data_IF_955100945791
#
_entry.id   IF_955100945791
#
_cell.length_a   1.000
_cell.length_b   1.000
_cell.length_c   1.000
_cell.angle_alpha   90.00
_cell.angle_beta   90.00
_cell.angle_gamma   90.00
#
_symmetry.space_group_name_H-M   'P 1'
#
loop_
_entity.id
_entity.type
_entity.pdbx_description
1 polymer ?
#
# COMPACT_ATOMS: atom_id res chain seq x y z
N UNK A 1 -5.97 -5.55 -10.26
CA UNK A 1 -5.16 -4.07 -9.60
C UNK A 1 -6.31 -3.06 -10.19
N UNK A 2 -7.20 -2.57 -9.08
CA UNK A 2 -8.48 -1.66 -8.92
C UNK A 2 -7.50 -0.63 -8.16
N UNK A 3 -6.01 -0.65 -7.78
CA UNK A 3 -5.52 0.29 -6.87
C UNK A 3 -4.56 1.35 -8.10
N UNK A 4 -3.68 1.82 -7.57
CA UNK A 4 -3.13 3.49 -7.66
C UNK A 4 -2.26 2.40 -8.78
N UNK A 5 -1.52 1.51 -8.70
CA UNK A 5 -0.03 1.09 -9.13
C UNK A 5 -0.49 0.69 -10.12
N UNK A 6 -1.73 0.09 -10.81
CA UNK A 6 -1.53 -0.77 -12.14
C UNK A 6 -1.63 0.34 -13.19
N UNK A 7 -1.41 1.36 -12.89
CA UNK A 7 -1.64 2.69 -13.90
C UNK A 7 -0.07 2.66 -14.28
N UNK A 8 0.59 2.41 -13.51
CA UNK A 8 2.43 2.51 -13.36
C UNK A 8 2.96 1.51 -14.24
N UNK A 9 2.37 0.22 -13.80
CA UNK A 9 2.83 -0.91 -14.25
C UNK A 9 2.34 -0.99 -15.83
N UNK A 10 1.49 -0.73 -16.03
CA UNK A 10 1.17 -0.52 -17.40
C UNK A 10 1.37 0.74 -18.42
N UNK A 11 1.28 1.55 -17.95
CA UNK A 11 2.42 2.70 -18.50
C UNK A 11 4.33 2.13 -18.78
N UNK A 12 4.47 1.71 -17.66
CA UNK A 12 5.96 1.01 -17.72
C UNK A 12 5.98 -0.39 -18.95
N UNK A 13 5.05 -0.95 -18.70
CA UNK A 13 5.01 -2.12 -19.95
C UNK A 13 4.90 -1.55 -21.33
N UNK A 14 3.76 -0.68 -21.49
CA UNK A 14 3.68 -0.20 -23.07
C UNK A 14 5.40 0.70 -23.24
N UNK A 15 5.50 1.60 -22.57
CA UNK A 15 6.93 1.95 -22.68
C UNK A 15 8.25 1.44 -23.14
N UNK A 16 7.95 -0.11 -22.49
CA UNK A 16 8.99 -0.77 -23.10
C UNK A 16 8.96 -1.88 -23.95
N UNK A 17 7.61 -1.61 -24.81
CA UNK A 17 7.45 -2.23 -25.89
C UNK A 17 6.59 -3.50 -25.27
N UNK A 18 6.06 -3.54 -24.56
CA UNK A 18 5.49 -5.26 -23.95
C UNK A 18 3.58 -4.83 -24.60
N UNK A 19 2.90 -5.74 -25.09
CA UNK A 19 1.69 -5.43 -25.04
C UNK A 19 0.63 -6.35 -24.12
N UNK A 20 0.54 -5.97 -22.79
CA UNK A 20 0.21 -6.86 -21.93
C UNK A 20 -1.34 -6.51 -22.28
N UNK A 21 -2.11 -7.75 -22.05
CA UNK A 21 -3.41 -8.78 -22.24
C UNK A 21 -4.03 -7.97 -20.58
N UNK A 22 -4.60 -7.16 -20.59
CA UNK A 22 -5.84 -6.71 -19.75
C UNK A 22 -6.94 -7.18 -19.27
N UNK A 23 -7.38 -7.28 -17.95
CA UNK A 23 -8.63 -7.25 -17.97
C UNK A 23 -9.54 -6.30 -17.51
N UNK A 24 -10.29 -5.39 -18.06
CA UNK A 24 -10.75 -3.97 -16.96
C UNK A 24 -11.96 -4.01 -16.54
N UNK A 25 -12.35 -3.23 -15.36
CA UNK A 25 -13.54 -3.18 -15.31
C UNK A 25 -14.02 -1.81 -15.04
N UNK A 26 -14.72 -1.16 -15.99
CA UNK A 26 -14.30 0.70 -16.39
C UNK A 26 -13.18 0.64 -16.23
N UNK A 27 -12.33 2.14 -15.55
CA UNK A 27 -11.02 2.24 -15.83
C UNK A 27 -9.79 1.53 -14.55
N UNK A 28 -10.66 0.69 -14.11
CA UNK A 28 -9.76 -0.16 -13.01
C UNK A 28 -9.44 -1.21 -14.03
N UNK A 29 -7.71 -2.09 -13.69
CA UNK A 29 -7.38 -2.72 -14.42
C UNK A 29 -6.82 -4.20 -13.85
N UNK A 30 -8.32 -5.26 -14.09
CA UNK A 30 -8.30 -6.39 -13.12
C UNK A 30 -7.39 -7.24 -13.15
N UNK A 31 -7.05 -7.56 -13.70
CA UNK A 31 -5.79 -8.54 -13.86
C UNK A 31 -4.79 -8.04 -15.66
N UNK A 32 -3.52 -8.16 -15.39
CA UNK A 32 -2.65 -7.74 -16.27
C UNK A 32 -1.86 -8.80 -16.30
N UNK A 33 -1.57 -9.33 -18.14
CA UNK A 33 -0.77 -10.66 -18.13
C UNK A 33 0.31 -10.04 -19.54
N UNK A 34 1.25 -10.59 -18.87
CA UNK A 34 2.49 -10.46 -19.48
C UNK A 34 3.21 -11.77 -20.47
N UNK A 35 2.52 -12.04 -21.53
CA UNK A 35 2.93 -13.37 -22.10
C UNK A 35 4.07 -13.67 -22.24
N UNK A 36 5.15 -12.62 -23.09
CA UNK A 36 6.55 -13.24 -22.97
C UNK A 36 7.27 -12.97 -21.61
N UNK A 37 6.87 -12.50 -20.47
CA UNK A 37 7.65 -12.83 -18.88
C UNK A 37 7.03 -13.80 -18.42
N UNK A 38 5.89 -14.30 -18.71
CA UNK A 38 5.00 -15.50 -18.61
C UNK A 38 4.88 -14.69 -16.70
N UNK A 39 4.38 -13.45 -16.61
CA UNK A 39 4.07 -13.05 -15.37
C UNK A 39 2.15 -12.59 -15.58
N UNK A 40 1.68 -12.56 -14.29
CA UNK A 40 0.28 -11.87 -14.06
C UNK A 40 -0.21 -11.28 -12.86
N UNK A 41 -0.14 -9.93 -12.96
CA UNK A 41 -0.32 -9.44 -11.60
C UNK A 41 -1.81 -9.26 -11.97
N UNK A 42 -1.99 -9.59 -10.59
CA UNK A 42 -3.70 -9.92 -9.72
C UNK A 42 -3.52 -9.07 -8.79
N UNK A 43 -4.67 -8.01 -8.17
CA UNK A 43 -4.84 -7.23 -6.80
C UNK A 43 -5.66 -8.18 -6.15
N UNK A 44 -5.29 -7.93 -5.14
CA UNK A 44 -5.83 -8.43 -3.75
C UNK A 44 -7.30 -8.03 -3.56
N UNK A 45 -7.43 -6.69 -3.75
CA UNK A 45 -8.56 -5.78 -3.62
C UNK A 45 -9.24 -6.20 -4.42
N UNK A 46 -9.32 -7.12 -5.72
CA UNK A 46 -10.81 -7.89 -5.84
C UNK A 46 -11.09 -8.65 -5.37
N UNK A 47 -10.32 -9.23 -4.50
CA UNK A 47 -11.31 -10.58 -4.08
C UNK A 47 -11.52 -10.13 -2.37
N UNK A 48 -10.33 -8.69 -1.90
CA UNK A 48 -10.84 -8.54 -0.26
C UNK A 48 -10.75 -7.13 -0.21
N UNK A 49 -11.93 -6.33 -0.66
CA UNK A 49 -12.36 -5.29 -0.77
C UNK A 49 -12.06 -4.29 0.52
N UNK A 50 -11.29 -4.29 1.46
CA UNK A 50 -10.84 -3.70 2.45
C UNK A 50 -9.65 -3.21 2.56
N UNK A 51 -8.92 -2.54 3.49
CA UNK A 51 -7.47 -2.17 4.05
C UNK A 51 -7.37 -3.25 4.46
N UNK A 52 -5.55 -3.25 4.50
CA UNK A 52 -5.15 -4.71 4.77
C UNK A 52 -5.01 -4.04 6.40
N UNK A 53 -5.06 -3.26 7.69
CA UNK A 53 -5.46 -3.12 8.56
C UNK A 53 -6.78 -4.08 9.35
N UNK A 54 -7.51 -4.33 8.13
CA UNK A 54 -8.72 -5.09 8.82
C UNK A 54 -8.83 -6.41 8.41
N UNK A 55 -7.52 -6.93 8.06
CA UNK A 55 -7.59 -7.98 7.33
C UNK A 55 -7.24 -9.16 8.31
N UNK A 56 -6.84 -8.72 9.54
CA UNK A 56 -6.03 -9.84 10.07
C UNK A 56 -7.59 -9.72 11.26
N UNK A 57 -8.32 -9.05 11.65
CA UNK A 57 -9.71 -9.03 12.63
C UNK A 57 -10.79 -10.21 11.20
N UNK A 58 -10.63 -9.50 10.28
CA UNK A 58 -11.52 -10.61 9.20
C UNK A 58 -11.46 -12.41 9.16
N UNK A 59 -10.22 -12.48 9.90
CA UNK A 59 -9.70 -14.05 10.16
C UNK A 59 -9.80 -14.32 11.74
N UNK A 60 -10.23 -13.60 12.76
CA UNK A 60 -9.94 -13.51 13.78
C UNK A 60 -9.11 -13.77 14.55
N UNK A 61 -7.57 -12.52 13.99
CA UNK A 61 -6.64 -12.45 14.55
C UNK A 61 -6.55 -11.40 14.84
N UNK A 62 -5.80 -10.56 16.21
CA UNK A 62 -5.84 -9.37 16.48
C UNK A 62 -4.81 -8.66 16.81
N UNK A 63 -3.84 -9.64 17.00
CA UNK A 63 -2.22 -9.77 17.39
C UNK A 63 -1.45 -9.07 16.00
N UNK A 64 -1.86 -9.65 14.79
CA UNK A 64 -0.83 -9.06 13.83
C UNK A 64 -1.51 -7.75 12.73
N UNK A 65 -1.23 -6.81 12.87
CA UNK A 65 -2.07 -5.66 12.23
C UNK A 65 -1.21 -4.53 11.31
N UNK A 66 -1.70 -3.92 10.47
CA UNK A 66 -0.92 -3.17 9.39
C UNK A 66 -0.57 -1.96 10.34
N UNK A 67 1.17 -1.91 10.42
CA UNK A 67 1.91 -0.44 11.08
C UNK A 67 1.38 0.21 10.52
N UNK A 68 2.22 1.19 10.88
CA UNK A 68 2.09 2.85 10.04
C UNK A 68 2.88 3.02 8.70
N UNK A 69 2.77 4.13 8.00
CA UNK A 69 4.19 4.35 6.70
C UNK A 69 4.38 5.63 7.36
N UNK A 70 5.57 6.38 6.96
CA UNK A 70 5.93 7.78 7.43
C UNK A 70 6.08 8.60 5.64
N UNK A 71 4.54 9.26 5.60
CA UNK A 71 4.65 9.56 3.91
C UNK A 71 5.61 11.14 4.10
N UNK A 72 6.06 11.58 5.12
CA UNK A 72 7.03 12.87 4.81
C UNK A 72 8.18 12.54 5.06
N UNK A 73 8.63 10.60 5.38
CA UNK A 73 9.93 10.60 5.64
C UNK A 73 10.53 10.10 3.42
N UNK A 74 9.57 9.79 3.61
CA UNK A 74 9.60 9.04 2.08
C UNK A 74 10.34 9.99 1.14
N UNK A 75 11.75 10.46 1.15
CA UNK A 75 12.46 11.34 0.49
C UNK A 75 13.52 10.89 -0.25
N UNK A 76 14.35 10.93 -1.31
CA UNK A 76 15.12 10.45 -1.57
C UNK A 76 16.56 10.41 -1.08
N UNK A 77 16.48 11.59 0.09
CA UNK A 77 17.48 11.54 0.69
C UNK A 77 17.77 10.22 2.16
N UNK A 78 16.34 9.91 2.48
CA UNK A 78 15.88 9.17 3.63
C UNK A 78 16.09 7.64 2.31
N UNK A 79 16.30 7.29 1.33
CA UNK A 79 16.00 6.04 1.18
C UNK A 79 16.78 4.85 1.67
N UNK A 80 18.12 4.94 1.91
CA UNK A 80 18.88 4.18 2.67
C UNK A 80 19.32 4.34 3.82
N UNK A 81 18.21 5.04 4.73
CA UNK A 81 18.21 5.19 6.18
C UNK A 81 18.03 3.76 6.81
N UNK A 82 18.49 3.27 7.38
CA UNK A 82 18.78 2.68 8.52
C UNK A 82 18.44 2.85 10.07
N UNK A 83 18.22 2.93 10.44
CA UNK A 83 18.24 3.52 12.21
C UNK A 83 16.37 2.96 12.64
N UNK A 84 15.85 3.63 14.19
CA UNK A 84 14.92 3.82 14.62
C UNK A 84 14.40 4.55 13.79
N UNK A 85 12.66 4.35 14.55
CA UNK A 85 11.51 4.73 13.90
C UNK A 85 11.46 6.32 13.60
N UNK A 86 11.58 6.93 12.53
CA UNK A 86 11.23 8.09 12.05
C UNK A 86 10.21 9.10 13.38
N UNK A 87 10.30 10.49 13.82
CA UNK A 87 9.90 10.89 14.34
C UNK A 87 8.23 10.92 14.07
N UNK A 88 7.36 11.39 15.07
CA UNK A 88 6.22 10.76 15.15
C UNK A 88 5.30 12.16 13.82
N UNK A 89 5.70 13.52 13.86
CA UNK A 89 5.74 14.40 12.67
C UNK A 89 5.80 13.72 11.29
N UNK A 90 6.65 13.04 11.11
CA UNK A 90 6.88 12.39 9.47
C UNK A 90 5.76 11.25 9.28
N UNK A 91 4.53 11.05 10.13
CA UNK A 91 4.20 9.90 9.90
C UNK A 91 2.36 10.77 9.66
N UNK A 92 2.30 12.26 9.61
CA UNK A 92 1.85 13.42 9.31
C UNK A 92 0.02 12.49 10.16
N UNK A 93 0.13 13.11 11.17
CA UNK A 93 -0.75 12.11 12.27
C UNK A 93 -2.31 13.07 12.30
N UNK A 94 -2.30 14.51 11.75
CA UNK A 94 -3.00 15.77 11.61
C UNK A 94 -3.93 15.22 10.38
N UNK A 95 -3.16 15.36 8.71
CA UNK A 95 -3.82 15.26 7.64
C UNK A 95 -4.79 13.86 7.30
N UNK A 96 -4.07 12.94 8.08
CA UNK A 96 -4.69 11.52 7.82
C UNK A 96 -6.28 11.20 8.40
N UNK A 97 -7.10 12.31 8.61
CA UNK A 97 -8.47 12.64 9.56
C UNK A 97 -8.50 11.11 10.33
N UNK A 98 -7.32 11.18 11.11
CA UNK A 98 -7.73 10.02 12.40
C UNK A 98 -8.73 10.33 12.99
N UNK A 99 -10.01 9.69 13.08
CA UNK A 99 -10.51 10.11 14.42
C UNK A 99 -10.05 9.70 15.86
N UNK A 100 -10.52 10.30 16.66
CA UNK A 100 -9.48 10.70 17.91
C UNK A 100 -9.06 9.02 18.18
N UNK A 101 -9.90 8.16 17.87
CA UNK A 101 -9.30 6.92 18.02
C UNK A 101 -8.32 6.22 17.44
N UNK A 102 -8.27 6.33 15.85
CA UNK A 102 -6.63 6.10 15.15
C UNK A 102 -5.78 6.83 15.32
N UNK A 103 -5.87 8.08 15.68
CA UNK A 103 -4.79 9.16 16.30
C UNK A 103 -3.89 8.44 17.67
N UNK A 104 -5.18 8.02 18.29
CA UNK A 104 -4.84 7.03 19.80
C UNK A 104 -4.27 6.30 19.66
N UNK A 105 -4.37 5.16 18.59
CA UNK A 105 -4.25 3.81 18.24
C UNK A 105 -2.30 4.23 17.65
N UNK A 106 -2.50 5.33 16.65
CA UNK A 106 -0.65 5.46 16.24
C UNK A 106 -0.11 5.61 17.24
N UNK A 107 -0.14 6.55 18.15
CA UNK A 107 0.86 6.99 19.13
C UNK A 107 1.24 5.90 20.19
N UNK A 108 -0.04 4.95 20.43
CA UNK A 108 0.44 4.34 21.13
C UNK A 108 1.32 2.57 20.23
N UNK A 109 1.04 2.55 19.07
CA UNK A 109 1.94 1.99 18.18
C UNK A 109 3.39 2.35 18.01
N UNK A 110 3.40 3.78 18.08
CA UNK A 110 4.70 4.20 17.54
C UNK A 110 5.74 4.30 18.56
N UNK A 111 5.06 4.96 20.20
CA UNK A 111 5.37 4.84 21.67
C UNK A 111 6.09 3.67 21.86
N UNK A 112 5.87 2.60 21.69
CA UNK A 112 5.75 0.89 22.01
C UNK A 112 7.19 0.76 20.91
N UNK A 113 7.60 1.21 19.98
CA UNK A 113 8.54 1.18 19.03
C UNK A 113 9.35 1.87 18.77
N UNK A 114 9.34 3.42 19.59
CA UNK A 114 10.46 3.81 19.13
C UNK A 114 11.71 2.82 20.60
#
# INVERSE_FOLDING_TARGET
MKGFDGQFIRKWLLDNGFEPKVIPQGSKLMSVEVTPLQMRFIDSFNFLPMGLSKLPKTFGKEEITKGYLPPLFNKPENQNYVGELPDAHFYNPDFFSMSSSKRTKFYTWHNERK
#
